data_IF_979887700592
#
_entry.id   IF_979887700592
#
_cell.length_a   1.000
_cell.length_b   1.000
_cell.length_c   1.000
_cell.angle_alpha   90.00
_cell.angle_beta   90.00
_cell.angle_gamma   90.00
#
_symmetry.space_group_name_H-M   'P 1'
#
loop_
_entity.id
_entity.type
_entity.pdbx_description
1 polymer ?
#
# COMPACT_ATOMS: atom_id res chain seq x y z
N UNK A 1 -12.53 11.20 9.83
CA UNK A 1 -11.14 10.30 10.15
C UNK A 1 -10.63 10.59 12.02
N UNK A 2 -10.30 9.88 12.47
CA UNK A 2 -10.05 10.01 13.74
C UNK A 2 -7.96 9.88 13.63
N UNK A 3 -7.27 10.56 14.37
CA UNK A 3 -6.19 10.57 14.87
C UNK A 3 -5.28 10.10 15.96
N UNK A 4 -5.13 8.83 16.57
CA UNK A 4 -4.36 8.63 17.37
C UNK A 4 -2.93 8.93 17.72
N UNK A 5 -2.73 9.74 18.71
CA UNK A 5 -1.90 9.66 19.06
C UNK A 5 -1.35 9.05 20.69
N UNK A 6 0.01 9.17 20.59
CA UNK A 6 0.75 8.79 21.69
C UNK A 6 0.85 10.27 22.91
N UNK A 7 0.20 10.13 24.18
CA UNK A 7 0.85 11.74 24.75
C UNK A 7 0.95 11.17 26.96
N UNK A 8 2.34 11.15 26.81
CA UNK A 8 2.76 11.23 28.09
C UNK A 8 2.26 11.67 29.28
N UNK A 9 1.68 11.27 30.14
CA UNK A 9 0.91 11.62 31.64
C UNK A 9 1.33 10.87 32.87
N UNK A 10 1.68 11.39 33.62
CA UNK A 10 2.22 11.04 34.83
C UNK A 10 2.44 9.39 35.16
N UNK A 11 3.87 9.39 34.06
CA UNK A 11 4.31 8.37 34.44
C UNK A 11 3.70 6.75 33.43
N UNK A 12 2.49 6.90 33.05
CA UNK A 12 2.06 6.32 31.82
C UNK A 12 2.22 6.97 30.34
N UNK A 13 1.40 6.20 29.01
CA UNK A 13 1.40 6.78 28.12
C UNK A 13 -0.25 6.29 27.43
N UNK A 14 -0.63 7.47 27.23
CA UNK A 14 -2.46 7.52 26.78
C UNK A 14 -2.18 8.03 25.36
N UNK A 15 -3.54 6.89 25.27
CA UNK A 15 -3.69 7.28 23.88
C UNK A 15 -4.81 7.88 23.51
N UNK A 16 -4.96 8.93 22.68
CA UNK A 16 -5.59 9.86 22.72
C UNK A 16 -5.85 10.24 21.02
N UNK A 17 -7.31 9.75 20.86
CA UNK A 17 -8.34 9.96 19.56
C UNK A 17 -8.41 11.71 19.27
N UNK A 18 -7.96 12.01 18.66
CA UNK A 18 -8.08 13.39 17.93
C UNK A 18 -8.75 13.73 16.33
N UNK A 19 -9.75 14.66 16.40
CA UNK A 19 -10.43 14.31 14.76
C UNK A 19 -10.79 15.92 15.43
N UNK A 20 -11.38 16.19 14.03
CA UNK A 20 -11.94 17.69 13.75
C UNK A 20 -13.07 17.92 13.88
N UNK A 21 -13.78 18.74 14.75
CA UNK A 21 -15.38 19.47 14.78
C UNK A 21 -15.47 20.73 14.10
N UNK A 22 -16.24 20.44 13.06
CA UNK A 22 -16.33 22.24 12.35
C UNK A 22 -14.99 23.12 12.42
N UNK A 23 -14.64 23.74 13.46
CA UNK A 23 -13.68 24.80 13.24
C UNK A 23 -12.72 24.24 14.49
N UNK A 24 -12.99 23.40 15.54
CA UNK A 24 -12.08 23.09 16.46
C UNK A 24 -11.43 21.74 16.43
N UNK A 25 -10.27 21.32 16.81
CA UNK A 25 -9.50 19.95 17.65
C UNK A 25 -10.11 19.53 18.73
N UNK A 26 -11.16 18.12 18.81
CA UNK A 26 -11.38 17.59 19.64
C UNK A 26 -10.52 16.64 20.08
N UNK A 27 -10.33 16.49 21.41
CA UNK A 27 -9.18 15.58 21.68
C UNK A 27 -10.19 14.58 22.96
N UNK A 28 -9.70 13.40 22.63
CA UNK A 28 -10.72 12.57 24.01
C UNK A 28 -9.61 11.19 24.33
N UNK A 29 -9.28 10.75 25.63
CA UNK A 29 -8.77 9.86 25.80
C UNK A 29 -9.29 8.64 25.79
N UNK A 30 -8.76 7.41 24.88
CA UNK A 30 -9.26 6.35 24.98
C UNK A 30 -9.02 5.54 25.88
N UNK A 31 -7.56 5.36 26.19
CA UNK A 31 -7.05 4.75 27.67
C UNK A 31 -5.70 4.95 27.71
N UNK A 32 -5.16 4.22 29.20
CA UNK A 32 -3.98 4.42 29.11
C UNK A 32 -3.04 3.17 29.58
N UNK A 33 -1.74 2.82 28.95
CA UNK A 33 -0.80 2.30 29.00
C UNK A 33 0.50 1.91 30.05
N UNK A 34 1.01 1.66 30.38
CA UNK A 34 2.36 1.51 31.05
C UNK A 34 3.33 2.07 30.31
N UNK A 35 3.90 1.62 29.39
CA UNK A 35 4.33 2.50 28.66
C UNK A 35 4.43 2.94 26.73
N UNK A 36 5.29 4.00 26.14
CA UNK A 36 5.17 4.32 24.95
C UNK A 36 5.64 2.64 23.78
N UNK A 37 5.92 2.05 24.61
CA UNK A 37 6.63 0.63 23.99
C UNK A 37 5.12 -0.08 23.34
N UNK A 38 4.28 -0.49 24.47
CA UNK A 38 3.18 -1.06 24.38
C UNK A 38 2.25 0.16 23.91
N UNK A 39 2.46 1.22 23.58
CA UNK A 39 0.93 2.28 23.30
C UNK A 39 1.54 2.15 21.44
N UNK A 40 2.42 2.48 21.09
CA UNK A 40 2.58 2.39 19.65
C UNK A 40 2.40 1.70 18.77
N UNK A 41 2.65 0.02 19.09
CA UNK A 41 1.76 -0.73 17.89
C UNK A 41 0.49 -0.40 18.17
N UNK A 42 -0.43 -0.29 19.19
CA UNK A 42 -2.02 0.23 18.83
C UNK A 42 -2.31 1.25 18.62
N UNK A 43 -1.66 2.51 18.73
CA UNK A 43 -2.02 3.67 17.87
C UNK A 43 -1.21 3.78 16.69
N UNK A 44 -0.94 3.03 16.11
CA UNK A 44 -0.18 2.81 14.34
C UNK A 44 -1.64 2.04 14.19
N UNK A 45 -2.00 1.15 14.48
CA UNK A 45 -2.91 0.35 14.03
C UNK A 45 -4.37 0.72 14.06
N UNK A 46 -3.95 2.01 15.13
CA UNK A 46 -5.67 2.69 15.20
C UNK A 46 -5.49 3.88 13.92
N UNK A 47 -4.70 4.26 13.84
CA UNK A 47 -4.84 5.50 12.73
C UNK A 47 -4.79 4.66 11.29
N UNK A 48 -4.31 3.57 11.17
CA UNK A 48 -4.41 2.53 9.71
C UNK A 48 -5.66 2.83 9.84
N UNK A 49 -6.39 1.69 10.53
CA UNK A 49 -7.86 1.73 10.67
C UNK A 49 -9.00 2.77 10.28
N UNK A 50 -8.35 3.79 10.99
CA UNK A 50 -9.26 5.30 10.76
C UNK A 50 -9.02 5.88 9.26
N UNK A 51 -7.91 5.65 8.93
CA UNK A 51 -7.41 6.00 7.60
C UNK A 51 -8.43 4.74 6.31
N UNK A 52 -8.31 3.68 6.09
CA UNK A 52 -8.36 2.65 5.40
C UNK A 52 -10.37 2.40 5.95
N UNK A 53 -10.83 3.09 7.03
CA UNK A 53 -12.20 2.60 6.88
C UNK A 53 -12.69 4.00 6.44
N UNK A 54 -12.26 5.22 6.58
CA UNK A 54 -12.74 6.83 6.38
C UNK A 54 -12.75 7.09 4.79
N UNK A 55 -11.30 6.94 4.19
CA UNK A 55 -10.89 7.05 2.75
C UNK A 55 -11.83 6.48 1.73
N UNK A 56 -11.86 4.99 1.48
CA UNK A 56 -13.12 4.74 0.70
C UNK A 56 -14.62 5.48 0.88
N UNK A 57 -14.79 6.31 1.44
CA UNK A 57 -16.08 6.74 1.85
C UNK A 57 -16.30 8.39 1.53
N UNK A 58 -15.15 9.05 1.33
CA UNK A 58 -15.10 10.41 1.06
C UNK A 58 -14.45 11.17 0.46
N UNK A 59 -12.92 11.16 0.48
CA UNK A 59 -12.02 11.95 -0.30
C UNK A 59 -12.34 11.33 -2.16
N UNK A 60 -12.45 10.78 -2.81
CA UNK A 60 -12.23 10.40 -4.03
C UNK A 60 -12.79 9.79 -4.98
N UNK A 61 -14.19 9.62 -3.79
CA UNK A 61 -15.34 9.19 -5.25
C UNK A 61 -15.86 9.79 -6.24
N UNK A 62 -15.51 9.96 -7.12
CA UNK A 62 -15.79 11.18 -8.64
C UNK A 62 -17.05 10.25 -9.20
N UNK A 63 -17.42 8.72 -8.85
CA UNK A 63 -18.49 8.32 -9.62
C UNK A 63 -19.86 9.06 -9.22
N UNK A 64 -20.41 9.15 -10.57
CA UNK A 64 -21.92 9.86 -10.18
C UNK A 64 -22.85 9.48 -8.90
N UNK A 65 -23.30 10.22 -8.10
CA UNK A 65 -23.88 10.66 -7.14
C UNK A 65 -22.72 10.00 -5.47
N UNK A 66 -21.62 10.22 -5.58
CA UNK A 66 -20.68 10.66 -4.74
C UNK A 66 -20.72 9.38 -3.58
N UNK A 67 -22.12 8.74 -2.76
CA UNK A 67 -21.36 8.10 -1.99
C UNK A 67 -22.98 7.13 -2.25
N UNK A 68 -23.87 7.61 -3.13
CA UNK A 68 -24.78 6.06 -2.92
C UNK A 68 -24.51 4.66 -3.82
N UNK A 69 -23.06 4.53 -4.36
CA UNK A 69 -22.70 3.76 -5.06
C UNK A 69 -21.55 2.97 -4.59
N UNK A 70 -20.45 3.28 -3.87
CA UNK A 70 -19.95 3.17 -2.87
C UNK A 70 -19.83 2.08 -1.40
N UNK A 71 -19.44 0.87 -1.78
CA UNK A 71 -19.63 -0.24 -0.61
C UNK A 71 -19.38 0.47 0.71
N UNK A 72 -20.41 0.18 1.89
CA UNK A 72 -20.09 0.42 3.23
C UNK A 72 -19.67 -1.21 4.07
N UNK A 73 -19.71 -1.96 3.64
CA UNK A 73 -19.55 -2.94 4.38
C UNK A 73 -18.33 -3.31 5.19
N UNK A 74 -17.42 -2.58 4.77
CA UNK A 74 -16.07 -2.95 5.10
C UNK A 74 -16.37 -2.42 6.83
N UNK A 75 -17.43 -1.45 7.09
CA UNK A 75 -17.59 -0.74 8.37
C UNK A 75 -17.72 -1.71 8.92
N UNK A 76 -18.15 -2.61 8.96
CA UNK A 76 -18.68 -3.49 10.22
C UNK A 76 -17.95 -4.33 10.62
N UNK A 77 -16.69 -5.08 10.14
CA UNK A 77 -15.57 -5.49 10.37
C UNK A 77 -14.89 -5.05 11.46
N UNK A 78 -15.45 -3.12 11.49
CA UNK A 78 -14.48 -2.95 12.79
C UNK A 78 -14.67 -3.48 14.21
N UNK A 79 -15.93 -3.88 13.97
CA UNK A 79 -17.04 -4.58 14.99
C UNK A 79 -17.15 -5.68 15.48
N UNK A 80 -17.76 -5.74 14.31
CA UNK A 80 -17.72 -7.84 13.85
C UNK A 80 -16.73 -8.33 13.79
N UNK A 81 -16.03 -9.23 14.33
CA UNK A 81 -14.94 -9.99 14.04
C UNK A 81 -15.48 -10.92 12.85
N UNK A 82 -16.46 -11.65 12.80
CA UNK A 82 -16.95 -12.72 12.01
C UNK A 82 -17.28 -11.78 10.14
N UNK A 83 -17.54 -10.31 10.37
CA UNK A 83 -17.35 -9.57 8.78
C UNK A 83 -15.89 -9.50 8.64
N UNK A 84 -14.83 -9.59 9.91
CA UNK A 84 -13.35 -9.36 9.09
C UNK A 84 -13.16 -10.75 7.84
N UNK A 85 -13.79 -11.71 7.76
CA UNK A 85 -13.17 -12.89 6.85
C UNK A 85 -13.69 -12.33 5.61
N UNK A 86 -14.79 -11.39 5.61
CA UNK A 86 -15.27 -10.72 4.22
C UNK A 86 -14.50 -9.73 3.40
N UNK A 87 -13.42 -9.42 4.44
CA UNK A 87 -12.85 -7.72 3.97
C UNK A 87 -11.83 -8.63 2.62
N UNK A 88 -11.24 -9.44 2.55
CA UNK A 88 -10.53 -10.74 2.23
C UNK A 88 -11.42 -11.25 0.70
N UNK A 89 -12.25 -10.88 0.55
CA UNK A 89 -13.63 -11.57 -0.30
C UNK A 89 -14.14 -10.75 -1.32
N UNK A 90 -13.65 -10.13 -2.14
CA UNK A 90 -14.60 -8.95 -2.89
C UNK A 90 -14.24 -8.42 -4.26
N UNK A 91 -14.87 -8.25 -5.55
CA UNK A 91 -14.52 -7.41 -6.44
C UNK A 91 -15.29 -6.74 -6.97
N UNK A 92 -14.99 -5.49 -5.88
CA UNK A 92 -15.49 -4.45 -6.13
C UNK A 92 -14.81 -3.27 -7.50
N UNK A 93 -12.93 -3.21 -6.85
CA UNK A 93 -12.53 -2.70 -7.58
C UNK A 93 -11.42 -2.31 -7.21
N UNK A 94 -9.94 -2.25 -7.80
CA UNK A 94 -8.48 -3.19 -7.30
C UNK A 94 -8.26 -2.23 -6.29
N UNK A 95 -8.73 -0.82 -6.54
CA UNK A 95 -8.12 -0.05 -5.36
C UNK A 95 -9.19 -0.20 -3.97
N UNK A 96 -10.40 -0.68 -4.20
CA UNK A 96 -11.59 -0.66 -2.63
C UNK A 96 -10.82 -2.08 -2.25
N UNK A 97 -10.31 -3.21 -3.27
CA UNK A 97 -10.58 -4.72 -3.05
C UNK A 97 -8.81 -4.38 -1.76
N UNK A 98 -7.90 -3.38 -2.35
CA UNK A 98 -6.77 -3.60 -1.76
C UNK A 98 -6.90 -2.50 -0.21
N UNK A 99 -7.73 -1.68 -0.35
CA UNK A 99 -8.33 -1.02 0.83
C UNK A 99 -8.42 -1.89 1.80
N UNK A 100 -9.72 -2.85 1.47
CA UNK A 100 -10.40 -4.11 2.47
C UNK A 100 -9.18 -4.85 3.13
N UNK A 101 -8.19 -5.58 2.35
CA UNK A 101 -6.94 -6.34 2.79
C UNK A 101 -6.10 -5.51 3.37
N UNK A 102 -5.90 -3.90 3.12
CA UNK A 102 -5.22 -3.34 4.03
C UNK A 102 -5.49 -3.44 5.84
N UNK A 103 -6.92 -3.10 5.77
CA UNK A 103 -8.14 -3.02 6.83
C UNK A 103 -7.52 -3.91 7.46
N UNK A 104 -8.16 -5.09 6.78
CA UNK A 104 -7.88 -6.40 7.50
C UNK A 104 -6.65 -6.99 8.26
N UNK A 105 -5.68 -6.38 7.57
CA UNK A 105 -3.75 -6.27 8.34
C UNK A 105 -3.93 -5.62 9.47
N UNK A 106 -4.78 -4.46 9.40
CA UNK A 106 -4.39 -3.07 10.28
C UNK A 106 -5.37 -3.52 11.94
N UNK A 107 -6.40 -4.31 11.46
CA UNK A 107 -7.05 -5.02 11.92
C UNK A 107 -6.95 -6.34 13.05
N UNK A 108 -6.09 -7.06 12.27
CA UNK A 108 -5.52 -8.41 12.81
C UNK A 108 -3.79 -7.79 13.47
N UNK A 109 -3.43 -6.67 13.34
CA UNK A 109 -2.38 -6.02 14.24
C UNK A 109 -2.32 -5.16 15.69
N UNK A 110 -3.98 -4.94 15.40
CA UNK A 110 -4.53 -4.23 16.24
C UNK A 110 -5.10 -5.28 17.62
N UNK A 111 -5.47 -6.62 17.12
CA UNK A 111 -5.68 -7.56 17.50
C UNK A 111 -4.45 -8.41 18.31
N UNK A 112 -3.42 -8.73 17.68
CA UNK A 112 -2.05 -9.22 17.98
C UNK A 112 -1.23 -7.65 19.31
N UNK A 113 -1.87 -6.83 19.19
CA UNK A 113 -0.87 -5.98 19.88
C UNK A 113 -2.10 -5.31 21.11
N UNK A 114 -2.93 -6.15 21.18
CA UNK A 114 -3.39 -6.05 22.17
C UNK A 114 -4.29 -6.91 22.95
N UNK A 115 -3.24 -8.61 22.46
CA UNK A 115 -3.65 -9.44 22.71
C UNK A 115 -2.92 -9.83 24.49
N UNK A 116 -2.36 -9.10 25.03
CA UNK A 116 -1.21 -9.38 26.28
C UNK A 116 -2.24 -7.92 27.27
N UNK A 117 -2.96 -7.62 26.57
CA UNK A 117 -3.52 -6.23 27.31
C UNK A 117 -4.82 -6.59 28.28
N UNK A 118 -4.50 -6.05 29.48
CA UNK A 118 -5.10 -6.17 30.39
C UNK A 118 -6.29 -6.06 30.20
N UNK A 119 -7.55 -6.44 30.89
CA UNK A 119 -8.97 -6.21 30.00
C UNK A 119 -9.57 -4.97 29.47
N UNK A 120 -9.42 -4.40 31.05
CA UNK A 120 -9.58 -2.46 30.79
C UNK A 120 -9.30 -2.00 29.70
N UNK A 121 -8.13 -2.41 28.96
CA UNK A 121 -7.81 -1.76 27.81
C UNK A 121 -8.12 -1.95 26.87
N UNK A 122 -8.38 -3.38 26.26
CA UNK A 122 -8.91 -3.98 25.68
C UNK A 122 -10.62 -3.82 25.18
N UNK A 123 -11.53 -3.63 26.43
CA UNK A 123 -12.82 -3.10 26.33
C UNK A 123 -12.62 -1.53 25.70
N UNK A 124 -11.64 -0.73 26.48
CA UNK A 124 -11.99 0.45 26.25
C UNK A 124 -11.28 0.84 24.26
N UNK A 125 -10.58 0.11 23.66
CA UNK A 125 -10.45 -0.33 22.37
C UNK A 125 -11.06 -0.92 21.85
N UNK A 126 -11.73 -1.94 22.17
CA UNK A 126 -13.30 -2.17 21.76
C UNK A 126 -14.58 -0.97 21.65
N UNK A 127 -14.72 -0.73 22.44
CA UNK A 127 -15.75 0.85 22.46
C UNK A 127 -14.74 2.09 21.54
N UNK A 128 -13.75 2.27 21.38
CA UNK A 128 -13.38 3.04 20.68
C UNK A 128 -13.57 2.46 18.81
N UNK A 129 -13.25 1.54 18.83
CA UNK A 129 -14.15 0.94 17.19
C UNK A 129 -15.19 0.61 17.40
N UNK A 130 -16.22 0.81 17.83
CA UNK A 130 -17.59 0.79 18.21
C UNK A 130 -17.92 2.28 17.59
N UNK A 131 -17.31 3.37 18.79
CA UNK A 131 -17.65 4.98 18.00
C UNK A 131 -17.09 5.60 16.86
N UNK A 132 -16.04 4.71 16.25
CA UNK A 132 -15.74 4.88 14.97
C UNK A 132 -16.73 4.90 14.08
N UNK A 133 -16.75 3.45 14.09
CA UNK A 133 -17.52 2.99 12.93
C UNK A 133 -19.26 3.62 12.99
N UNK A 134 -19.66 3.93 14.47
CA UNK A 134 -20.98 4.76 14.42
C UNK A 134 -21.21 5.79 13.93
N UNK A 135 -20.22 6.67 14.16
CA UNK A 135 -19.87 7.87 13.62
C UNK A 135 -19.67 8.16 12.42
N UNK A 136 -18.88 7.23 11.74
CA UNK A 136 -18.98 6.53 10.32
C UNK A 136 -20.19 6.40 9.72
N UNK A 137 -21.08 5.39 10.28
CA UNK A 137 -22.16 5.34 9.51
C UNK A 137 -23.30 6.01 9.46
N UNK A 138 -23.33 7.04 11.04
CA UNK A 138 -24.35 8.49 11.00
C UNK A 138 -23.95 9.38 10.24
N UNK A 139 -22.51 10.09 10.24
CA UNK A 139 -21.93 10.96 9.25
C UNK A 139 -22.13 10.71 7.67
N UNK A 140 -22.40 8.83 7.07
CA UNK A 140 -22.64 8.65 5.80
C UNK A 140 -24.40 8.57 5.57
N UNK A 141 -25.16 8.26 6.59
CA UNK A 141 -26.55 8.85 6.38
C UNK A 141 -27.09 9.97 6.46
N UNK A 142 -26.63 10.98 7.16
CA UNK A 142 -26.76 12.50 7.09
C UNK A 142 -26.17 12.92 5.90
N UNK A 143 -24.96 12.25 5.18
CA UNK A 143 -24.89 12.62 3.55
C UNK A 143 -25.43 11.80 2.67
N UNK A 144 -26.65 11.16 3.05
CA UNK A 144 -27.31 10.48 1.97
C UNK A 144 -28.62 11.07 2.25
N UNK A 145 -28.86 11.96 2.72
CA UNK A 145 -30.36 12.17 3.06
C UNK A 145 -30.14 14.10 2.54
N UNK A 146 -29.07 14.54 2.30
CA UNK A 146 -28.57 15.68 1.96
C UNK A 146 -28.77 15.94 0.51
N UNK A 147 -29.27 17.27 -0.33
CA UNK A 147 -29.36 17.76 -1.40
C UNK A 147 -28.06 18.10 -1.80
N UNK A 148 -27.99 17.60 -3.29
CA UNK A 148 -25.94 17.32 -3.90
C UNK A 148 -25.17 18.37 -3.28
N UNK A 149 -24.01 17.92 -3.01
CA UNK A 149 -23.45 18.74 -2.34
C UNK A 149 -22.60 20.02 -3.43
N UNK A 150 -23.10 21.32 -3.01
CA UNK A 150 -22.79 22.11 -4.30
C UNK A 150 -21.36 21.85 -4.83
N UNK A 151 -21.19 22.42 -5.87
CA UNK A 151 -19.85 22.19 -6.88
C UNK A 151 -19.09 23.43 -5.96
N UNK A 152 -17.81 22.99 -5.57
CA UNK A 152 -17.16 23.76 -4.29
C UNK A 152 -17.42 23.19 -3.03
N UNK A 153 -18.21 22.60 -2.43
CA UNK A 153 -18.71 22.39 -0.83
C UNK A 153 -18.10 20.89 -0.97
N UNK A 154 -17.74 20.25 -1.67
CA UNK A 154 -16.72 19.29 -1.84
C UNK A 154 -15.60 19.26 -0.70
N UNK A 155 -15.67 18.09 0.51
CA UNK A 155 -14.79 18.15 1.27
C UNK A 155 -13.10 17.67 0.34
N UNK A 156 -12.56 18.89 -0.29
CA UNK A 156 -11.31 18.70 -1.28
C UNK A 156 -10.60 18.93 0.15
N UNK A 157 -9.57 17.75 0.42
CA UNK A 157 -8.41 18.11 1.26
C UNK A 157 -7.33 18.14 0.08
N UNK A 158 -6.62 19.17 -0.29
CA UNK A 158 -5.55 19.55 -1.35
C UNK A 158 -4.42 18.74 -0.79
N UNK A 159 -4.90 17.64 -0.33
CA UNK A 159 -3.34 16.78 0.29
C UNK A 159 -3.28 15.40 -0.24
N UNK A 160 -2.30 15.34 -1.17
CA UNK A 160 -3.14 14.14 -1.55
C UNK A 160 -2.48 12.56 -0.96
N UNK A 161 -2.09 12.94 0.08
CA UNK A 161 -2.09 11.48 1.48
C UNK A 161 -3.11 12.00 2.83
N UNK A 162 -3.56 11.06 3.43
CA UNK A 162 -4.13 10.98 4.44
C UNK A 162 -3.19 11.07 5.48
N UNK A 163 -3.61 12.30 6.82
CA UNK A 163 -2.84 13.15 7.68
C UNK A 163 -2.09 12.51 8.55
N UNK A 164 -1.85 11.02 8.68
CA UNK A 164 -0.72 10.57 9.45
C UNK A 164 -0.37 9.19 8.47
N UNK A 165 0.68 9.43 8.32
CA UNK A 165 1.96 8.19 7.45
C UNK A 165 2.17 7.20 8.55
N UNK A 166 1.64 6.09 8.19
CA UNK A 166 2.00 4.64 8.96
C UNK A 166 3.29 4.05 8.44
N UNK A 167 3.38 2.96 8.87
CA UNK A 167 4.75 2.11 8.36
C UNK A 167 4.14 1.21 7.45
N UNK A 168 4.61 1.27 6.36
CA UNK A 168 4.21 0.38 5.35
C UNK A 168 3.88 1.37 4.02
N UNK A 169 3.84 2.74 4.30
CA UNK A 169 3.27 4.24 3.84
C UNK A 169 2.06 4.09 3.38
N UNK A 170 1.52 5.37 2.62
CA UNK A 170 0.34 5.90 2.45
C UNK A 170 -0.22 5.57 0.64
N UNK A 171 1.27 5.17 0.26
CA UNK A 171 1.46 5.13 -1.46
C UNK A 171 0.21 4.40 -2.16
N UNK A 172 -0.60 3.63 -1.76
CA UNK A 172 -1.88 3.60 -2.69
C UNK A 172 -3.43 3.59 -2.03
N UNK A 173 -3.21 5.01 -0.78
CA UNK A 173 -4.17 5.63 -0.04
C UNK A 173 -4.34 6.96 -0.63
N UNK A 174 -3.82 7.08 -2.70
CA UNK A 174 -3.52 8.71 -2.71
C UNK A 174 -4.67 8.76 -3.61
N UNK A 175 -5.07 9.75 -4.22
CA UNK A 175 -5.46 9.83 -5.28
C UNK A 175 -5.51 9.83 -6.96
N UNK A 176 -3.96 9.67 -6.75
CA UNK A 176 -3.44 9.27 -8.12
C UNK A 176 -3.33 7.67 -8.00
N UNK A 177 -3.44 7.18 -7.23
CA UNK A 177 -3.25 5.74 -7.07
C UNK A 177 -4.53 4.87 -7.22
N UNK A 178 -5.55 5.67 -6.71
CA UNK A 178 -6.92 5.16 -6.96
C UNK A 178 -7.32 5.39 -8.43
N UNK A 179 -7.00 6.65 -9.54
CA UNK A 179 -6.52 6.88 -10.81
C UNK A 179 -6.25 6.22 -11.68
N UNK A 180 -4.53 5.41 -11.12
CA UNK A 180 -4.40 4.48 -11.75
C UNK A 180 -4.78 2.77 -12.01
N UNK A 181 -5.42 2.21 -10.57
CA UNK A 181 -5.77 1.29 -10.53
C UNK A 181 -7.23 1.38 -11.36
N UNK A 182 -7.76 2.74 -11.23
CA UNK A 182 -9.25 2.63 -11.99
C UNK A 182 -9.12 2.55 -13.21
N UNK A 183 -7.78 2.30 -14.08
CA UNK A 183 -7.63 2.66 -15.22
C UNK A 183 -7.11 1.19 -15.01
N UNK A 184 -6.47 0.70 -14.50
CA UNK A 184 -6.03 -0.75 -15.01
C UNK A 184 -7.34 -1.58 -15.16
N UNK A 185 -8.19 -1.41 -14.55
CA UNK A 185 -9.45 -2.13 -14.48
C UNK A 185 -10.37 -1.73 -15.25
N UNK A 186 -10.40 -0.63 -16.35
CA UNK A 186 -11.04 -0.53 -17.24
C UNK A 186 -10.93 -1.48 -18.63
N UNK A 187 -12.34 -2.66 -18.54
CA UNK A 187 -12.45 -2.96 -19.71
C UNK A 187 -12.21 -4.38 -19.17
N UNK A 188 -11.45 -4.90 -18.16
CA UNK A 188 -11.06 -6.17 -17.63
C UNK A 188 -12.37 -7.31 -17.14
N UNK A 189 -12.21 -8.27 -16.90
CA UNK A 189 -13.55 -9.19 -16.47
C UNK A 189 -13.01 -9.03 -14.76
N UNK A 190 -14.37 -9.85 -14.34
CA UNK A 190 -14.14 -10.09 -12.49
C UNK A 190 -13.40 -11.12 -12.52
N UNK A 191 -13.07 -11.91 -13.41
CA UNK A 191 -11.97 -13.25 -12.58
C UNK A 191 -10.81 -12.86 -12.90
N UNK A 192 -10.53 -11.63 -13.73
CA UNK A 192 -9.23 -10.77 -14.26
C UNK A 192 -9.16 -9.77 -13.25
N UNK A 193 -9.74 -9.15 -12.92
CA UNK A 193 -9.85 -8.12 -11.44
C UNK A 193 -9.51 -9.20 -9.96
N UNK A 194 -10.13 -10.32 -9.79
CA UNK A 194 -9.52 -11.40 -8.31
C UNK A 194 -8.31 -11.74 -8.98
N UNK A 195 -8.05 -11.97 -9.94
CA UNK A 195 -6.18 -12.44 -9.82
C UNK A 195 -5.49 -10.80 -9.82
N UNK A 196 -5.50 -9.91 -10.34
CA UNK A 196 -4.93 -8.76 -10.25
C UNK A 196 -5.02 -8.16 -9.17
N UNK A 197 -6.05 -8.31 -7.66
CA UNK A 197 -6.20 -7.93 -6.81
C UNK A 197 -5.13 -8.79 -5.59
N UNK A 198 -5.02 -10.12 -6.17
CA UNK A 198 -3.87 -10.79 -5.35
C UNK A 198 -3.17 -10.84 -5.85
N UNK A 199 -2.70 -10.71 -7.02
CA UNK A 199 -1.04 -10.22 -7.56
C UNK A 199 -1.01 -9.10 -6.62
N UNK A 200 -1.75 -7.84 -6.59
CA UNK A 200 -1.36 -6.44 -5.98
C UNK A 200 -1.20 -6.56 -4.40
N UNK A 201 -2.01 -7.31 -4.29
CA UNK A 201 -1.38 -7.79 -2.31
C UNK A 201 -0.09 -8.47 -1.90
N UNK A 202 0.04 -9.25 -3.15
CA UNK A 202 1.34 -9.84 -3.23
C UNK A 202 2.40 -8.83 -3.11
N UNK A 203 2.13 -8.01 -4.66
CA UNK A 203 3.69 -7.01 -4.61
C UNK A 203 3.80 -6.64 -3.66
N UNK A 204 2.62 -5.52 -2.75
CA UNK A 204 2.59 -4.54 -1.84
C UNK A 204 3.10 -5.42 -0.42
N UNK A 205 2.53 -6.95 -0.05
CA UNK A 205 3.49 -7.22 0.78
C UNK A 205 4.88 -7.56 0.87
N UNK A 206 5.25 -7.93 -0.51
CA UNK A 206 6.45 -7.48 -0.61
C UNK A 206 7.23 -6.57 -0.20
N UNK A 207 7.03 -6.05 -0.95
CA UNK A 207 7.66 -4.52 -0.97
C UNK A 207 7.71 -4.04 0.75
N UNK A 208 6.44 -4.23 1.36
CA UNK A 208 6.62 -3.73 3.23
C UNK A 208 7.34 -4.83 3.69
N UNK A 209 7.79 -5.95 3.33
CA UNK A 209 8.47 -7.04 4.12
C UNK A 209 10.21 -6.57 3.19
N UNK A 210 10.88 -5.79 2.20
CA UNK A 210 11.49 -5.40 2.23
C UNK A 210 12.06 -4.38 2.64
N UNK A 211 12.92 -4.55 3.67
CA UNK A 211 13.08 -3.44 4.58
C UNK A 211 14.40 -2.64 4.35
N UNK A 212 14.55 -2.21 2.87
CA UNK A 212 15.72 -1.41 2.50
C UNK A 212 15.10 -0.66 1.69
N UNK A 213 13.45 -0.41 0.83
CA UNK A 213 12.82 0.36 0.88
C UNK A 213 12.60 1.75 1.52
N UNK A 214 12.71 1.71 3.06
CA UNK A 214 12.94 2.56 3.81
C UNK A 214 13.96 3.47 4.01
N UNK A 215 14.79 2.96 3.02
CA UNK A 215 16.65 3.72 2.34
C UNK A 215 16.33 4.28 1.66
N UNK A 216 15.64 4.69 0.77
CA UNK A 216 15.57 5.02 -0.80
C UNK A 216 15.97 4.47 -2.06
N UNK A 217 16.67 3.30 -1.40
CA UNK A 217 16.98 2.15 -2.46
C UNK A 217 15.96 1.80 -3.30
N UNK A 218 14.31 1.81 -3.33
CA UNK A 218 13.18 1.50 -4.74
C UNK A 218 12.00 2.30 -4.21
N UNK A 219 11.52 1.96 -5.05
CA UNK A 219 9.77 2.47 -4.79
C UNK A 219 9.23 1.53 -5.49
N UNK A 220 7.71 2.02 -5.02
CA UNK A 220 6.26 1.45 -5.39
C UNK A 220 5.65 2.20 -6.63
N UNK A 221 6.12 1.56 -7.88
CA UNK A 221 5.49 2.16 -8.99
C UNK A 221 3.45 1.69 -9.31
N UNK A 222 3.26 2.75 -9.31
CA UNK A 222 1.33 2.56 -9.75
C UNK A 222 1.07 2.61 -11.30
N UNK A 223 2.00 3.48 -12.01
CA UNK A 223 1.50 3.41 -13.30
C UNK A 223 1.74 1.78 -14.19
N UNK A 224 2.42 1.34 -13.71
CA UNK A 224 2.58 -0.15 -13.80
C UNK A 224 3.36 -0.59 -12.46
N UNK A 225 2.13 -1.45 -11.98
CA UNK A 225 2.38 -2.20 -10.52
C UNK A 225 3.82 -3.08 -10.64
N UNK A 226 4.52 -2.55 -10.34
CA UNK A 226 6.21 -3.17 -10.05
C UNK A 226 6.59 -2.43 -8.98
N UNK A 227 7.47 -3.08 -8.35
CA UNK A 227 8.42 -3.08 -7.37
C UNK A 227 10.08 -2.55 -8.43
N UNK A 228 10.03 -1.29 -8.03
CA UNK A 228 11.30 -0.65 -8.72
C UNK A 228 12.74 -0.38 -7.77
N UNK A 229 13.87 -1.53 -7.56
CA UNK A 229 14.96 -1.35 -7.20
C UNK A 229 16.05 -0.59 -7.89
N UNK A 230 16.86 0.20 -7.01
CA UNK A 230 17.51 1.17 -7.79
C UNK A 230 18.80 1.10 -6.43
N UNK A 231 19.69 -0.19 -5.88
CA UNK A 231 20.42 -0.05 -4.87
C UNK A 231 22.00 1.18 -5.28
N UNK A 232 22.12 2.22 -4.40
CA UNK A 232 23.17 2.92 -4.36
C UNK A 232 24.25 2.11 -4.74
N UNK A 233 25.49 2.58 -5.40
CA UNK A 233 26.77 1.80 -6.53
C UNK A 233 26.40 0.70 -7.75
N UNK A 234 24.97 0.79 -7.77
CA UNK A 234 24.99 -0.10 -8.92
C UNK A 234 25.69 -0.10 -10.23
N UNK A 235 26.39 1.13 -10.93
CA UNK A 235 26.70 1.21 -12.35
C UNK A 235 25.56 1.46 -12.92
N UNK A 236 24.59 1.83 -12.88
CA UNK A 236 22.96 2.41 -13.30
C UNK A 236 22.50 1.54 -13.80
N UNK A 237 23.14 0.10 -13.25
CA UNK A 237 21.78 -0.72 -13.17
C UNK A 237 20.38 -0.69 -12.06
N UNK A 238 19.22 -1.29 -12.49
CA UNK A 238 18.44 -1.34 -11.36
C UNK A 238 17.18 -2.66 -11.96
N UNK A 239 16.42 -3.11 -11.22
CA UNK A 239 15.99 -4.35 -11.21
C UNK A 239 14.33 -3.83 -10.92
N UNK A 240 13.68 -4.52 -11.55
CA UNK A 240 11.92 -4.39 -11.57
C UNK A 240 11.43 -5.78 -11.25
N UNK A 241 10.67 -5.90 -10.67
CA UNK A 241 9.66 -7.03 -9.93
C UNK A 241 8.58 -6.47 -10.28
N UNK A 242 7.81 -7.45 -11.57
CA UNK A 242 5.87 -6.41 -12.32
C UNK A 242 5.10 -7.93 -12.21
N UNK A 243 3.84 -7.35 -11.82
CA UNK A 243 2.49 -8.25 -11.54
C UNK A 243 2.80 -8.73 -13.11
N UNK A 244 1.50 -9.79 -13.28
CA UNK A 244 0.73 -9.55 -14.83
C UNK A 244 -0.14 -8.43 -14.85
N UNK A 245 -0.33 -7.76 -16.14
CA UNK A 245 -0.64 -7.18 -16.79
C UNK A 245 -2.26 -7.49 -16.68
N UNK A 246 -3.32 -6.95 -16.09
CA UNK A 246 -4.55 -7.18 -16.00
C UNK A 246 -5.47 -7.13 -17.32
N UNK A 247 -4.87 -5.83 -17.99
CA UNK A 247 -5.31 -5.33 -19.35
C UNK A 247 -5.46 -6.21 -20.73
N UNK A 248 -4.16 -7.16 -20.35
CA UNK A 248 -2.94 -7.91 -21.42
C UNK A 248 -2.07 -7.54 -22.59
N UNK A 249 -2.30 -6.28 -22.00
CA UNK A 249 -1.28 -5.13 -23.45
C UNK A 249 0.17 -5.84 -23.31
N UNK A 250 0.69 -6.01 -22.31
CA UNK A 250 1.99 -6.17 -21.55
C UNK A 250 1.51 -7.73 -21.42
N UNK A 251 2.65 -8.12 -20.49
CA UNK A 251 3.21 -9.72 -20.00
C UNK A 251 2.42 -10.23 -19.10
N UNK A 252 1.39 -11.11 -19.74
CA UNK A 252 0.58 -12.18 -18.84
C UNK A 252 1.26 -13.06 -17.90
N UNK A 253 2.40 -12.34 -17.65
CA UNK A 253 3.15 -13.51 -16.24
C UNK A 253 3.47 -12.90 -15.40
N UNK A 254 4.06 -13.03 -13.81
CA UNK A 254 5.12 -11.94 -13.12
C UNK A 254 6.32 -12.55 -13.42
N UNK A 255 7.00 -11.67 -13.65
CA UNK A 255 8.77 -11.28 -14.50
C UNK A 255 9.46 -10.08 -13.43
N UNK A 256 10.80 -10.54 -13.30
CA UNK A 256 11.78 -9.55 -12.74
C UNK A 256 12.92 -9.47 -14.08
N UNK A 257 12.89 -8.12 -14.04
CA UNK A 257 13.80 -7.49 -15.08
C UNK A 257 15.07 -6.78 -14.91
N UNK A 258 16.11 -7.26 -15.04
CA UNK A 258 17.36 -6.17 -14.80
C UNK A 258 17.72 -5.13 -15.92
N UNK A 259 17.78 -3.85 -15.80
CA UNK A 259 17.96 -3.37 -16.52
C UNK A 259 19.38 -1.83 -16.54
N UNK A 260 19.06 -1.16 -17.02
CA UNK A 260 20.27 -0.28 -16.74
C UNK A 260 19.77 1.29 -17.90
N UNK A 261 20.04 2.34 -16.90
CA UNK A 261 19.86 3.39 -17.31
C UNK A 261 20.71 3.98 -18.48
N UNK A 262 20.27 4.34 -19.37
CA UNK A 262 21.09 4.91 -20.77
C UNK A 262 21.04 6.75 -20.44
N UNK A 263 21.76 7.43 -20.68
CA UNK A 263 21.61 9.02 -20.87
C UNK A 263 21.20 9.19 -22.04
N UNK A 264 20.07 9.86 -22.07
CA UNK A 264 18.99 10.72 -23.12
C UNK A 264 20.38 11.59 -23.49
N UNK A 265 21.23 12.03 -23.34
CA UNK A 265 22.61 12.61 -23.86
C UNK A 265 23.34 12.13 -24.18
N UNK A 266 24.16 11.53 -25.75
CA UNK A 266 25.43 10.78 -25.64
C UNK A 266 26.79 11.69 -25.12
N UNK A 267 26.59 12.77 -24.66
CA UNK A 267 27.86 13.27 -24.44
C UNK A 267 27.80 12.83 -22.52
N UNK A 268 26.60 12.79 -22.18
CA UNK A 268 26.39 12.23 -20.80
C UNK A 268 27.27 11.08 -20.53
N UNK A 269 27.65 10.27 -21.68
CA UNK A 269 27.67 8.92 -21.19
C UNK A 269 28.94 8.26 -20.61
N UNK A 270 28.96 8.20 -19.61
CA UNK A 270 29.99 7.43 -18.33
C UNK A 270 30.39 8.50 -17.24
N UNK A 271 29.15 9.38 -17.54
CA UNK A 271 29.17 10.28 -15.98
C UNK A 271 28.44 8.99 -15.03
N UNK A 272 28.98 9.53 -13.71
CA UNK A 272 28.25 9.04 -12.67
C UNK A 272 26.80 9.69 -12.08
N UNK A 273 26.35 10.49 -12.97
CA UNK A 273 24.85 11.13 -12.72
C UNK A 273 24.41 11.66 -14.53
N UNK A 274 23.78 11.34 -14.43
CA UNK A 274 22.65 12.00 -15.66
C UNK A 274 21.73 12.73 -15.60
N UNK A 275 21.68 13.89 -16.29
CA UNK A 275 20.47 14.86 -16.04
C UNK A 275 19.31 14.37 -16.79
N UNK A 276 19.16 13.33 -17.47
CA UNK A 276 17.88 12.95 -17.88
C UNK A 276 18.48 11.35 -18.32
N UNK A 277 17.59 10.25 -18.11
CA UNK A 277 17.95 9.05 -18.93
C UNK A 277 16.90 8.19 -18.75
N UNK A 278 16.78 7.27 -19.49
CA UNK A 278 15.67 6.10 -20.19
C UNK A 278 16.51 4.32 -19.75
N UNK A 279 15.31 3.73 -19.65
CA UNK A 279 16.12 2.68 -19.06
C UNK A 279 15.48 1.68 -20.22
N UNK A 280 16.66 0.67 -20.26
CA UNK A 280 16.84 -0.58 -21.31
C UNK A 280 16.85 -1.22 -20.88
N UNK A 281 16.34 -2.08 -21.01
CA UNK A 281 16.08 -3.93 -20.21
C UNK A 281 16.84 -4.87 -21.10
N UNK A 282 17.80 -5.21 -20.45
CA UNK A 282 19.03 -5.95 -20.66
C UNK A 282 18.26 -7.54 -20.30
N UNK A 283 17.78 -8.03 -19.61
CA UNK A 283 17.64 -9.01 -19.07
C UNK A 283 15.88 -9.20 -18.54
N UNK A 284 14.69 -10.64 -18.76
CA UNK A 284 13.79 -10.50 -18.51
C UNK A 284 14.17 -12.19 -17.79
N UNK A 285 13.13 -12.26 -16.55
CA UNK A 285 12.72 -13.44 -16.17
C UNK A 285 11.50 -13.73 -16.08
N UNK A 286 11.08 -14.16 -16.60
CA UNK A 286 9.23 -14.48 -16.83
C UNK A 286 9.33 -15.84 -15.84
N UNK A 287 8.24 -15.73 -14.68
CA UNK A 287 8.24 -16.61 -13.57
C UNK A 287 6.87 -17.51 -14.04
N UNK A 288 7.14 -19.38 -13.93
CA UNK A 288 6.34 -20.54 -14.60
C UNK A 288 5.30 -20.41 -13.50
N UNK A 289 5.10 -19.53 -12.43
CA UNK A 289 4.02 -19.71 -11.58
C UNK A 289 4.24 -18.08 -10.42
N UNK A 290 3.15 -17.72 -10.04
CA UNK A 290 3.05 -16.51 -9.16
C UNK A 290 4.14 -16.70 -7.86
N UNK A 291 5.00 -15.90 -7.48
CA UNK A 291 6.32 -15.93 -6.66
C UNK A 291 5.25 -15.96 -5.19
N UNK A 292 6.00 -16.43 -4.13
CA UNK A 292 5.30 -15.70 -2.78
C UNK A 292 6.21 -14.46 -2.64
N UNK A 293 5.28 -13.74 -1.72
CA UNK A 293 6.10 -12.45 -1.04
C UNK A 293 7.22 -12.06 -0.84
N UNK A 294 7.88 -13.24 0.33
CA UNK A 294 8.63 -13.56 1.03
C UNK A 294 9.94 -13.97 -0.03
N UNK A 295 10.01 -14.44 -1.34
CA UNK A 295 10.98 -14.57 -2.35
C UNK A 295 11.16 -13.32 -3.02
N UNK A 296 9.97 -12.60 -3.33
CA UNK A 296 10.50 -11.09 -3.80
C UNK A 296 11.06 -10.42 -3.06
N UNK A 297 10.99 -10.52 -1.70
CA UNK A 297 11.25 -9.41 -0.61
C UNK A 297 12.82 -10.02 -0.37
N UNK A 298 13.00 -10.83 -0.39
CA UNK A 298 14.53 -11.68 -0.28
C UNK A 298 15.47 -11.23 -1.43
N UNK A 299 14.67 -11.35 -2.80
CA UNK A 299 15.48 -10.87 -3.86
C UNK A 299 15.99 -9.71 -3.75
N UNK A 300 15.11 -8.49 -3.35
CA UNK A 300 15.40 -7.26 -3.20
C UNK A 300 16.18 -7.07 -2.53
N UNK A 301 16.28 -7.69 -0.98
CA UNK A 301 16.88 -7.55 -0.02
C UNK A 301 18.35 -7.89 -0.73
N UNK A 302 18.44 -8.85 -1.16
CA UNK A 302 19.95 -9.35 -2.25
C UNK A 302 20.20 -8.04 -2.83
N UNK A 303 19.54 -7.59 -3.44
CA UNK A 303 19.86 -6.15 -4.10
C UNK A 303 20.65 -5.27 -3.94
N UNK A 304 19.86 -4.78 -3.03
CA UNK A 304 20.44 -4.18 -1.91
C UNK A 304 21.58 -4.34 -1.00
N UNK A 305 21.76 -5.68 -0.61
CA UNK A 305 22.65 -5.86 0.03
C UNK A 305 23.94 -6.00 -0.75
N UNK A 306 24.32 -6.30 -1.61
CA UNK A 306 25.29 -6.74 -2.75
C UNK A 306 24.85 -6.17 -4.20
N UNK A 307 24.83 -4.70 -4.47
CA UNK A 307 24.06 -4.01 -5.32
C UNK A 307 24.77 -4.47 -6.87
N UNK A 308 26.46 -4.80 -6.63
CA UNK A 308 27.44 -5.44 -8.03
C UNK A 308 26.84 -6.90 -8.31
N UNK A 309 25.33 -7.63 -7.99
CA UNK A 309 25.20 -8.78 -8.46
C UNK A 309 24.49 -8.07 -9.67
N UNK A 310 23.66 -6.95 -9.65
CA UNK A 310 23.22 -6.65 -10.44
C UNK A 310 24.15 -6.75 -12.46
N UNK A 311 24.81 -6.03 -11.55
CA UNK A 311 26.15 -5.98 -13.14
C UNK A 311 26.62 -7.31 -13.71
N UNK A 312 26.78 -8.50 -12.54
CA UNK A 312 27.22 -9.58 -12.58
C UNK A 312 25.77 -10.35 -13.19
N UNK A 313 24.79 -10.10 -12.79
CA UNK A 313 23.04 -10.95 -13.72
C UNK A 313 22.74 -10.30 -15.27
N UNK A 314 23.37 -8.79 -14.85
CA UNK A 314 23.03 -8.52 -16.83
C UNK A 314 24.09 -9.59 -17.63
N UNK A 315 24.59 -10.28 -17.30
CA UNK A 315 25.59 -11.06 -18.30
C UNK A 315 24.92 -12.13 -18.61
N UNK A 316 23.64 -12.99 -17.83
CA UNK A 316 23.68 -13.95 -17.78
C UNK A 316 22.70 -14.31 -18.85
N UNK A 317 22.96 -15.20 -19.35
CA UNK A 317 22.36 -16.02 -20.78
C UNK A 317 21.09 -16.42 -20.41
N UNK A 318 20.07 -16.32 -21.68
CA UNK A 318 18.97 -17.19 -21.98
C UNK A 318 19.00 -18.73 -21.23
N UNK A 319 18.27 -19.33 -20.02
CA UNK A 319 18.36 -20.64 -20.27
C UNK A 319 19.15 -20.75 -18.91
N UNK A 320 19.63 -19.75 -18.76
CA UNK A 320 20.44 -20.29 -17.05
C UNK A 320 19.99 -19.13 -16.28
N UNK A 321 19.92 -19.67 -14.53
CA UNK A 321 19.70 -19.11 -13.33
C UNK A 321 20.70 -17.86 -13.22
N UNK A 322 20.01 -16.51 -12.52
CA UNK A 322 20.94 -15.63 -12.33
C UNK A 322 21.33 -16.25 -10.82
N UNK A 323 22.52 -15.65 -10.67
CA UNK A 323 23.51 -16.03 -9.69
C UNK A 323 22.69 -16.65 -8.25
N UNK A 324 22.69 -17.17 -7.65
CA UNK A 324 22.41 -17.31 -6.29
C UNK A 324 20.81 -17.10 -6.26
N UNK A 325 19.88 -17.79 -7.29
CA UNK A 325 18.62 -17.55 -7.23
C UNK A 325 17.97 -18.59 -8.11
N UNK A 326 16.77 -18.91 -7.97
CA UNK A 326 15.79 -20.14 -8.68
C UNK A 326 15.38 -18.88 -10.30
N UNK A 327 15.30 -17.83 -10.26
CA UNK A 327 14.65 -17.15 -11.95
C UNK A 327 15.70 -17.62 -13.02
N UNK A 328 15.22 -18.14 -14.34
CA UNK A 328 15.64 -18.44 -14.90
C UNK A 328 15.66 -17.70 -16.49
N UNK A 329 16.67 -16.96 -16.71
CA UNK A 329 16.65 -15.56 -17.92
C UNK A 329 15.63 -16.28 -18.99
N UNK A 330 14.73 -15.98 -19.27
CA UNK A 330 13.79 -15.81 -20.31
C UNK A 330 13.80 -15.56 -21.80
N UNK A 331 14.71 -14.54 -21.70
CA UNK A 331 14.70 -13.53 -22.75
C UNK A 331 15.54 -12.48 -22.41
N UNK A 332 16.41 -11.79 -23.35
CA UNK A 332 17.62 -10.72 -23.57
C UNK A 332 16.99 -9.71 -24.85
N UNK A 333 16.83 -8.89 -23.79
CA UNK A 333 16.21 -7.58 -25.28
C UNK A 333 17.11 -7.27 -25.87
N UNK A 334 18.40 -7.14 -25.47
CA UNK A 334 19.48 -6.33 -26.44
C UNK A 334 19.69 -6.94 -28.10
N UNK A 335 19.13 -5.74 -28.91
CA UNK A 335 19.50 -6.06 -29.76
C UNK A 335 19.95 -4.38 -30.17
#
# INVERSE_FOLDING_TARGET
MTIYCQHANRGKTQILAVYRREDDAVSSTVTSLGSAELAAPIVEALNRISALATVPLGLFDERGRRVERYPTEHLAALTDRAARAGLLSGAHSLWYEWVCWDLHQALVDLDEAVAAAPAPIRIAIEAELETEERELRDALAEYSEAVPVPEGNQRSWDSGFPFVPYKGGMHLLTREARKELDRLEEGITREKREAAVSDLRLLVTAFDQWSAAQADDGMFSLEYPEIFAEPYDADHHFLTVSVPDPGGEGVDAWHVDVCRWEPDDPEEKGEEEYSSATGEHLLRCVLPATPSAEDVAQLLSRVSAEPGVLTEWAQTTVGSPLEGTTLVVTSCLAE
#
